data_IF_823802904368
#
_entry.id   IF_823802904368
#
_cell.length_a   1.000
_cell.length_b   1.000
_cell.length_c   1.000
_cell.angle_alpha   90.00
_cell.angle_beta   90.00
_cell.angle_gamma   90.00
#
_symmetry.space_group_name_H-M   'P 1'
#
loop_
_entity.id
_entity.type
_entity.pdbx_description
1 polymer ?
#
# COMPACT_ATOMS: atom_id res chain seq x y z
N UNK A 1 7.34 4.93 11.16
CA UNK A 1 6.12 4.13 10.21
C UNK A 1 5.98 2.47 10.30
N UNK A 2 7.15 1.75 9.88
CA UNK A 2 7.32 0.39 10.32
C UNK A 2 6.31 -0.02 11.97
N UNK A 3 7.19 0.92 12.94
CA UNK A 3 6.34 0.80 14.40
C UNK A 3 5.01 0.74 14.41
N UNK A 4 4.52 2.11 13.96
CA UNK A 4 3.23 1.88 13.68
C UNK A 4 1.83 1.71 13.64
N UNK A 5 2.25 0.74 11.81
CA UNK A 5 1.36 -0.16 10.83
C UNK A 5 1.90 -1.26 11.94
N UNK A 6 3.22 -1.80 12.65
CA UNK A 6 3.03 -2.94 12.29
C UNK A 6 2.03 -3.15 14.39
N UNK A 7 2.38 -2.27 15.14
CA UNK A 7 1.40 -2.25 16.71
C UNK A 7 -0.46 -2.37 16.01
N UNK A 8 -0.79 -1.22 15.35
CA UNK A 8 -2.27 -1.56 14.65
C UNK A 8 -2.15 -2.12 13.93
N UNK A 9 -1.73 -3.04 13.41
CA UNK A 9 -2.54 -4.51 12.81
C UNK A 9 -2.32 -5.53 13.80
N UNK A 10 -1.40 -5.54 15.01
CA UNK A 10 -1.62 -6.51 15.90
C UNK A 10 -2.33 -6.06 16.86
N UNK A 11 -2.88 -4.99 16.83
CA UNK A 11 -4.16 -4.76 18.21
C UNK A 11 -5.50 -4.79 17.34
N UNK A 12 -5.33 -4.53 15.97
CA UNK A 12 -6.77 -5.07 15.32
C UNK A 12 -6.96 -6.00 15.58
N UNK A 13 -5.70 -7.28 15.18
CA UNK A 13 -5.54 -8.42 15.40
C UNK A 13 -6.11 -9.29 16.77
N UNK A 14 -5.81 -8.62 17.59
CA UNK A 14 -6.29 -9.53 19.13
C UNK A 14 -7.60 -8.94 19.21
N UNK A 15 -8.58 -7.84 18.58
CA UNK A 15 -9.84 -7.62 19.02
C UNK A 15 -10.67 -7.83 17.80
N UNK A 16 -10.01 -8.64 16.41
CA UNK A 16 -11.21 -9.24 15.69
C UNK A 16 -11.70 -10.55 15.74
N UNK A 17 -12.65 -9.99 16.58
CA UNK A 17 -14.05 -11.69 17.23
C UNK A 17 -14.40 -12.36 15.63
N UNK A 18 -14.80 -11.66 14.63
CA UNK A 18 -15.25 -12.47 13.44
C UNK A 18 -14.87 -11.66 12.07
N UNK A 19 -14.22 -12.09 11.22
CA UNK A 19 -13.74 -11.62 9.59
C UNK A 19 -12.45 -12.23 9.92
N UNK A 20 -11.73 -11.11 8.79
CA UNK A 20 -10.45 -11.57 8.51
C UNK A 20 -9.32 -10.12 8.06
N UNK A 21 -7.93 -9.61 8.37
CA UNK A 21 -7.45 -8.25 8.37
C UNK A 21 -6.29 -9.09 7.46
N UNK A 22 -6.14 -8.27 6.40
CA UNK A 22 -4.98 -8.26 5.66
C UNK A 22 -4.09 -7.33 5.86
N UNK A 23 -2.92 -7.16 6.13
CA UNK A 23 -1.91 -6.10 6.16
C UNK A 23 -0.87 -6.18 4.60
N UNK A 24 -0.66 -5.08 4.21
CA UNK A 24 0.42 -4.81 3.21
C UNK A 24 1.32 -3.88 3.54
N UNK A 25 2.13 -3.82 4.70
CA UNK A 25 2.95 -2.23 5.52
C UNK A 25 4.05 -1.69 4.36
N UNK A 26 4.30 -2.26 3.22
CA UNK A 26 4.78 -1.72 2.25
C UNK A 26 5.19 -1.70 1.22
N UNK A 27 3.72 -0.73 0.56
CA UNK A 27 3.16 -0.91 -0.59
C UNK A 27 4.23 -0.18 -1.57
N UNK A 28 4.89 0.80 -1.19
CA UNK A 28 6.38 1.38 -1.72
C UNK A 28 7.32 1.03 -1.12
N UNK A 29 8.43 -0.23 -1.31
CA UNK A 29 9.17 -0.22 -0.76
C UNK A 29 10.43 0.81 -1.51
N UNK A 30 10.11 1.10 -2.15
CA UNK A 30 11.36 2.07 -3.16
C UNK A 30 11.73 3.18 -2.28
N UNK A 31 10.38 3.80 -2.10
CA UNK A 31 10.35 5.25 -1.40
C UNK A 31 10.34 4.99 -0.11
N UNK A 32 10.22 3.92 0.59
CA UNK A 32 10.40 3.36 1.94
C UNK A 32 11.94 3.62 2.46
N UNK A 33 13.16 2.93 1.28
CA UNK A 33 14.37 3.03 1.58
C UNK A 33 14.69 4.33 1.08
N UNK A 34 14.48 5.05 -0.03
CA UNK A 34 14.90 6.53 -0.47
C UNK A 34 15.08 7.29 0.59
N UNK A 35 13.91 7.24 1.88
CA UNK A 35 13.18 8.64 2.40
C UNK A 35 13.35 10.09 1.67
N UNK A 36 12.40 9.28 -0.11
CA UNK A 36 11.86 10.45 -0.70
C UNK A 36 10.63 9.91 -1.24
N UNK A 37 9.44 10.78 -1.34
CA UNK A 37 8.03 10.58 -1.69
C UNK A 37 8.17 10.48 -3.14
N UNK A 38 8.99 9.87 -3.95
CA UNK A 38 9.20 9.39 -5.07
C UNK A 38 9.71 7.98 -5.71
N UNK A 39 9.20 7.23 -6.07
CA UNK A 39 9.65 5.98 -6.96
C UNK A 39 11.09 6.44 -7.78
N UNK A 40 12.29 6.25 -6.61
CA UNK A 40 13.79 7.06 -6.86
C UNK A 40 13.98 6.67 -8.44
N UNK A 41 13.55 6.59 -9.63
CA UNK A 41 13.91 6.54 -11.08
C UNK A 41 12.82 7.14 -12.16
N UNK A 42 11.21 7.00 -11.41
CA UNK A 42 10.20 7.59 -11.89
C UNK A 42 9.75 9.01 -11.75
N UNK A 43 10.04 9.54 -10.09
CA UNK A 43 9.14 10.78 -9.77
C UNK A 43 7.63 10.87 -9.69
N UNK A 44 7.05 9.14 -10.15
CA UNK A 44 5.66 9.13 -10.21
C UNK A 44 5.14 9.12 -8.75
N UNK A 45 3.49 9.47 -8.18
CA UNK A 45 3.33 9.34 -7.23
C UNK A 45 2.53 8.44 -7.37
N UNK A 46 2.82 6.89 -6.91
CA UNK A 46 2.27 5.58 -6.90
C UNK A 46 0.61 5.94 -6.49
N UNK A 47 -0.31 7.02 -5.72
CA UNK A 47 -1.62 7.07 -5.76
C UNK A 47 -2.24 7.39 -7.01
N UNK A 48 -1.25 8.16 -8.10
CA UNK A 48 -1.80 8.88 -8.94
C UNK A 48 -1.95 7.94 -10.22
N UNK A 49 -1.00 6.44 -9.94
CA UNK A 49 -1.06 5.55 -10.97
C UNK A 49 -2.27 4.34 -10.70
N UNK A 50 -2.60 4.36 -10.11
CA UNK A 50 -3.98 3.48 -9.90
C UNK A 50 -5.27 3.61 -10.73
N UNK A 51 -5.92 2.63 -11.17
CA UNK A 51 -5.95 1.43 -11.08
C UNK A 51 -4.43 0.33 -11.72
N UNK A 52 -3.39 1.04 -11.99
CA UNK A 52 -2.30 0.74 -12.83
C UNK A 52 -2.36 0.09 -14.20
N UNK A 53 -1.71 0.13 -15.05
CA UNK A 53 -1.16 -0.77 -16.17
C UNK A 53 0.05 -1.49 -15.83
N UNK A 54 -0.28 -3.24 -16.57
CA UNK A 54 1.03 -4.20 -16.38
C UNK A 54 1.50 -3.86 -17.25
N UNK A 55 1.33 -3.27 -18.40
CA UNK A 55 2.50 -2.72 -19.50
C UNK A 55 2.72 -1.58 -19.28
N UNK A 56 2.65 -0.08 -18.06
CA UNK A 56 2.74 0.47 -18.25
C UNK A 56 4.41 1.01 -17.45
N UNK A 57 4.48 2.44 -17.08
CA UNK A 57 5.29 2.64 -16.46
C UNK A 57 5.68 1.58 -14.77
N UNK A 58 7.13 1.86 -14.42
CA UNK A 58 7.12 1.38 -12.77
C UNK A 58 5.85 1.74 -11.84
N UNK A 59 5.70 2.60 -11.72
CA UNK A 59 4.40 3.24 -10.96
C UNK A 59 3.12 2.98 -11.25
N UNK A 60 2.59 2.37 -12.79
CA UNK A 60 1.33 2.15 -13.16
C UNK A 60 1.64 0.60 -12.77
N UNK A 61 2.55 -0.62 -13.16
CA UNK A 61 3.25 -2.07 -12.88
C UNK A 61 2.46 -2.11 -11.32
N UNK A 62 3.31 -1.36 -10.44
CA UNK A 62 2.92 -1.66 -9.28
C UNK A 62 1.81 -1.16 -8.59
N UNK A 63 1.21 -0.37 -9.04
CA UNK A 63 -0.46 0.19 -8.41
C UNK A 63 -1.34 -0.56 -9.41
N UNK A 64 -0.99 -1.37 -10.35
CA UNK A 64 -2.05 -2.58 -11.11
C UNK A 64 -1.58 -4.15 -10.27
N UNK A 65 -0.53 -4.31 -9.88
CA UNK A 65 -0.31 -5.53 -9.14
C UNK A 65 -1.23 -5.32 -7.44
N UNK A 66 -1.14 -4.42 -7.25
CA UNK A 66 -1.99 -3.97 -5.74
C UNK A 66 -3.45 -4.04 -5.98
N UNK A 67 -3.57 -3.22 -7.11
CA UNK A 67 -4.95 -3.02 -7.68
C UNK A 67 -5.58 -4.81 -7.33
N UNK A 68 -5.36 -5.12 -8.60
CA UNK A 68 -5.34 -6.82 -9.06
C UNK A 68 -5.29 -7.55 -7.55
N UNK A 69 -4.65 -7.32 -6.83
CA UNK A 69 -4.51 -8.17 -5.34
C UNK A 69 -5.90 -7.89 -4.51
N UNK A 70 -5.71 -6.59 -4.32
CA UNK A 70 -7.37 -6.14 -3.59
C UNK A 70 -8.32 -6.65 -4.23
N UNK A 71 -8.43 -6.86 -5.66
CA UNK A 71 -9.71 -6.98 -6.87
C UNK A 71 -9.76 -8.80 -5.53
N UNK A 72 -9.07 -9.30 -5.97
CA UNK A 72 -9.39 -11.34 -5.97
C UNK A 72 -9.20 -10.89 -4.22
N UNK A 73 -9.19 -10.49 -3.17
CA UNK A 73 -8.93 -10.37 -2.29
C UNK A 73 -10.70 -10.30 -2.05
N UNK A 74 -11.35 -9.45 -2.43
CA UNK A 74 -12.80 -8.87 -2.29
C UNK A 74 -12.97 -8.34 -0.86
N UNK A 75 -12.47 -7.80 -0.58
CA UNK A 75 -12.04 -6.97 1.06
C UNK A 75 -13.58 -6.16 0.96
N UNK A 76 -14.46 -6.08 2.07
CA UNK A 76 -15.64 -5.57 2.47
C UNK A 76 -15.08 -3.97 2.74
N UNK A 77 -14.04 -3.61 3.21
CA UNK A 77 -13.05 -2.41 2.95
C UNK A 77 -11.93 -2.51 3.22
N UNK A 78 -11.46 -1.17 2.82
CA UNK A 78 -10.25 -1.07 1.94
C UNK A 78 -9.48 0.30 2.93
N UNK A 79 -8.14 0.11 3.45
CA UNK A 79 -7.78 1.25 4.55
C UNK A 79 -6.71 1.59 3.86
N UNK A 80 -6.37 2.73 3.52
CA UNK A 80 -4.82 3.39 2.99
C UNK A 80 -4.90 4.40 4.59
N UNK A 81 -3.32 3.88 4.99
CA UNK A 81 -2.31 4.75 5.98
C UNK A 81 -1.65 5.72 5.39
N UNK A 82 -1.64 7.35 5.06
CA UNK A 82 -0.88 7.62 3.98
C UNK A 82 -0.46 8.20 5.69
N UNK A 83 0.95 8.49 5.35
CA UNK A 83 1.39 9.97 6.35
C UNK A 83 1.46 11.36 5.75
N UNK A 84 0.86 11.85 6.33
CA UNK A 84 0.54 13.87 6.33
C UNK A 84 2.22 14.51 5.75
N UNK A 85 2.51 14.64 4.59
CA UNK A 85 3.65 15.27 4.35
C UNK A 85 4.20 16.23 4.64
N UNK A 86 4.68 17.01 4.86
CA UNK A 86 5.29 18.96 4.83
C UNK A 86 5.37 18.48 3.40
#
# INVERSE_FOLDING_TARGET
MKSAASWLFKSIRRRLFRGAVQAFPLMNPLEFEAVSRHITMSREYLNRSFPGNPNGSLGERIAHRIFSTIIVVTPTLVLDLHRLGD
#
